data_IF_375702385815
#
_entry.id   IF_375702385815
#
_cell.length_a   1.000
_cell.length_b   1.000
_cell.length_c   1.000
_cell.angle_alpha   90.00
_cell.angle_beta   90.00
_cell.angle_gamma   90.00
#
_symmetry.space_group_name_H-M   'P 1'
#
loop_
_entity.id
_entity.type
_entity.pdbx_description
1 polymer ?
#
# COMPACT_ATOMS: atom_id res chain seq x y z
N UNK A 1 -3.73 9.76 -29.50
CA UNK A 1 -2.51 10.14 -28.47
C UNK A 1 -3.31 11.13 -27.41
N UNK A 2 -3.19 10.78 -25.89
CA UNK A 2 -3.37 9.34 -25.44
C UNK A 2 -4.21 9.41 -24.26
N UNK A 3 -5.64 9.09 -24.45
CA UNK A 3 -6.83 8.55 -22.75
C UNK A 3 -5.67 7.68 -22.44
N UNK A 4 -4.92 6.81 -22.56
CA UNK A 4 -4.24 5.75 -21.95
C UNK A 4 -3.19 7.04 -20.71
N UNK A 5 -2.32 7.66 -21.50
CA UNK A 5 -1.75 8.76 -20.87
C UNK A 5 -2.38 9.94 -20.21
N UNK A 6 -3.13 10.30 -20.69
CA UNK A 6 -4.52 11.44 -19.94
C UNK A 6 -4.86 10.35 -18.21
N UNK A 7 -5.01 9.27 -18.09
CA UNK A 7 -5.32 8.13 -17.33
C UNK A 7 -4.40 8.20 -16.35
N UNK A 8 -3.09 7.80 -17.24
CA UNK A 8 -1.90 7.43 -16.17
C UNK A 8 -0.79 9.15 -15.82
N UNK A 9 -1.41 10.07 -16.52
CA UNK A 9 -0.68 11.18 -15.70
C UNK A 9 -1.80 12.10 -14.90
N UNK A 10 -3.26 11.46 -14.84
CA UNK A 10 -4.18 11.89 -14.17
C UNK A 10 -3.82 10.99 -12.87
N UNK A 11 -3.46 10.29 -12.85
CA UNK A 11 -3.33 9.24 -11.99
C UNK A 11 -2.89 9.91 -9.98
N UNK A 12 -3.78 10.49 -9.46
CA UNK A 12 -3.40 10.90 -8.18
C UNK A 12 -2.49 10.40 -7.43
N UNK A 13 -1.18 10.77 -6.72
CA UNK A 13 -0.33 10.45 -6.01
C UNK A 13 -0.85 9.05 -4.89
N UNK A 14 -1.85 9.24 -4.54
CA UNK A 14 -2.78 8.52 -3.38
C UNK A 14 -2.90 7.12 -4.03
N UNK A 15 -3.55 6.89 -5.75
CA UNK A 15 -3.86 6.23 -6.16
C UNK A 15 -2.68 5.31 -6.79
N UNK A 16 -1.46 5.70 -7.15
CA UNK A 16 -0.08 5.38 -7.63
C UNK A 16 0.44 4.37 -6.29
N UNK A 17 0.37 5.19 -5.04
CA UNK A 17 1.04 4.81 -3.89
C UNK A 17 0.07 3.66 -3.87
N UNK A 18 -1.13 3.41 -3.67
CA UNK A 18 -2.07 2.56 -3.39
C UNK A 18 -1.94 1.04 -4.33
N UNK A 19 -1.71 1.31 -5.51
CA UNK A 19 -1.61 0.41 -6.27
C UNK A 19 -0.04 -0.21 -6.65
N UNK A 20 0.93 0.55 -6.15
CA UNK A 20 2.30 -0.14 -6.00
C UNK A 20 2.19 -0.99 -4.82
N UNK A 21 1.26 -0.69 -3.44
CA UNK A 21 1.31 -1.53 -2.38
C UNK A 21 0.76 -2.54 -2.80
N UNK A 22 -0.20 -2.75 -3.33
CA UNK A 22 -0.57 -4.02 -3.88
C UNK A 22 -0.63 -4.80 -4.80
N UNK A 23 0.73 -4.41 -5.72
CA UNK A 23 1.55 -5.05 -6.65
C UNK A 23 2.97 -5.64 -5.79
N UNK A 24 3.64 -4.70 -4.75
CA UNK A 24 4.45 -5.54 -3.87
C UNK A 24 4.12 -6.60 -3.35
N UNK A 25 2.98 -6.29 -2.52
CA UNK A 25 2.24 -7.66 -1.56
C UNK A 25 1.94 -8.56 -2.33
N UNK A 26 1.60 -8.77 -3.59
CA UNK A 26 1.69 -9.85 -4.79
C UNK A 26 2.29 -10.36 -4.97
N UNK A 27 3.38 -9.14 -5.19
CA UNK A 27 4.96 -10.13 -5.57
C UNK A 27 5.49 -10.65 -4.36
N UNK A 28 5.70 -10.13 -3.16
CA UNK A 28 6.17 -10.77 -1.92
C UNK A 28 5.52 -11.98 -1.86
N UNK A 29 4.17 -12.29 -1.48
CA UNK A 29 3.64 -13.58 -1.63
C UNK A 29 3.90 -14.30 -2.74
N UNK A 30 3.95 -13.88 -3.72
CA UNK A 30 4.27 -14.96 -5.19
C UNK A 30 5.84 -15.31 -4.58
N UNK A 31 6.79 -14.33 -4.39
CA UNK A 31 8.02 -15.23 -3.48
C UNK A 31 7.87 -16.05 -3.01
N UNK A 32 7.42 -16.33 -1.88
CA UNK A 32 6.87 -17.43 -0.41
C UNK A 32 6.84 -18.34 -1.37
N UNK A 33 5.33 -18.20 -2.35
CA UNK A 33 5.46 -19.73 -2.81
C UNK A 33 6.30 -20.00 -4.04
N UNK A 34 7.49 -19.16 -4.46
CA UNK A 34 7.91 -19.60 -5.32
C UNK A 34 9.16 -20.51 -4.59
N UNK A 35 9.66 -19.56 -3.12
CA UNK A 35 10.58 -20.58 -1.76
C UNK A 35 9.94 -21.72 -1.42
N UNK A 36 8.91 -22.20 -1.92
CA UNK A 36 8.39 -23.73 -1.12
C UNK A 36 8.68 -23.68 0.35
N UNK A 37 8.88 -22.89 1.45
CA UNK A 37 8.68 -23.37 2.45
C UNK A 37 8.38 -24.12 3.28
N UNK A 38 8.30 -24.56 4.45
CA UNK A 38 6.88 -25.56 5.11
C UNK A 38 6.11 -24.59 5.55
N UNK A 39 4.86 -25.64 5.47
CA UNK A 39 3.84 -24.50 5.64
C UNK A 39 3.92 -23.63 6.55
N UNK A 40 3.40 -23.34 7.78
CA UNK A 40 3.73 -22.74 9.03
C UNK A 40 4.63 -21.37 8.94
N UNK A 41 5.74 -21.72 8.13
CA UNK A 41 6.49 -20.36 7.81
C UNK A 41 6.03 -19.56 6.24
N UNK A 42 5.49 -20.14 5.63
CA UNK A 42 4.85 -19.63 4.17
C UNK A 42 3.40 -18.89 4.68
N UNK A 43 2.71 -19.81 5.47
CA UNK A 43 1.23 -18.73 6.10
C UNK A 43 2.05 -17.47 6.97
N UNK A 44 3.02 -17.90 7.74
CA UNK A 44 3.13 -16.66 8.78
C UNK A 44 3.74 -15.64 7.90
N UNK A 45 4.79 -15.80 7.00
CA UNK A 45 5.02 -14.97 6.36
C UNK A 45 4.18 -14.16 4.94
N UNK A 46 3.34 -14.60 4.81
CA UNK A 46 2.13 -14.60 3.83
C UNK A 46 0.91 -13.38 5.23
N UNK A 47 0.91 -14.26 6.12
CA UNK A 47 -0.21 -12.97 6.82
C UNK A 47 0.52 -11.93 7.21
N UNK A 48 1.90 -11.54 7.42
CA UNK A 48 2.72 -10.27 7.87
C UNK A 48 2.07 -9.54 6.89
N UNK A 49 2.99 -10.16 5.44
CA UNK A 49 2.51 -9.04 4.22
C UNK A 49 1.71 -8.57 3.94
N UNK A 50 0.35 -9.02 4.30
CA UNK A 50 -0.96 -8.50 4.19
C UNK A 50 -1.66 -7.57 5.58
N UNK A 51 -1.00 -7.95 7.04
CA UNK A 51 -1.64 -7.41 7.93
C UNK A 51 -0.50 -6.20 7.89
N UNK A 52 0.61 -6.66 7.42
CA UNK A 52 1.48 -4.89 8.12
C UNK A 52 1.07 -3.68 7.35
N UNK A 53 0.57 -3.60 5.72
CA UNK A 53 -0.09 -2.15 5.33
C UNK A 53 -1.44 -1.97 6.03
N UNK A 54 -2.02 -3.05 6.14
CA UNK A 54 -3.48 -2.49 6.76
C UNK A 54 -3.56 -1.56 8.03
N UNK A 55 -2.58 -2.17 8.76
CA UNK A 55 -2.13 -1.77 10.31
C UNK A 55 -1.46 -0.37 9.82
N UNK A 56 -0.23 -0.11 9.16
CA UNK A 56 0.07 1.07 8.97
C UNK A 56 -0.99 1.60 8.29
N UNK A 57 -1.90 1.40 7.50
CA UNK A 57 -2.84 2.55 6.80
C UNK A 57 -3.58 3.07 8.41
N UNK A 58 -3.86 2.30 9.43
CA UNK A 58 -4.82 2.38 10.28
C UNK A 58 -4.33 3.40 10.89
N UNK A 59 -2.92 3.11 11.64
CA UNK A 59 -1.96 4.41 12.41
C UNK A 59 -2.07 5.54 11.38
N UNK A 60 -1.84 5.16 9.82
CA UNK A 60 -1.61 6.45 9.49
C UNK A 60 -3.23 7.15 9.86
N UNK A 61 -4.31 6.86 9.80
CA UNK A 61 -5.96 7.36 9.44
C UNK A 61 -5.38 8.20 11.10
N UNK A 62 -5.08 7.07 12.10
CA UNK A 62 -5.20 8.20 13.19
C UNK A 62 -4.02 9.21 13.62
N UNK A 63 -3.17 8.92 13.42
CA UNK A 63 -1.64 9.65 13.63
C UNK A 63 -1.23 10.34 12.70
N UNK A 64 -1.76 10.28 11.33
CA UNK A 64 -1.35 11.07 10.39
C UNK A 64 -1.35 12.56 10.24
N UNK A 65 -0.44 13.21 9.47
CA UNK A 65 -0.74 14.72 9.59
C UNK A 65 -2.32 15.37 9.60
N UNK A 66 -2.95 16.14 10.22
CA UNK A 66 -4.16 17.03 9.89
C UNK A 66 -3.92 17.99 9.16
N UNK A 67 -4.42 18.58 8.75
CA UNK A 67 -4.32 20.11 8.36
C UNK A 67 -4.80 20.73 9.71
N UNK A 68 -3.79 22.31 9.53
CA UNK A 68 -3.99 23.26 10.96
C UNK A 68 -5.27 24.06 9.73
N UNK A 69 -6.17 24.14 10.95
CA UNK A 69 -7.50 25.01 10.57
C UNK A 69 -7.15 26.59 10.22
N UNK A 70 -7.43 26.96 8.82
CA UNK A 70 -7.06 28.13 8.10
C UNK A 70 -7.10 29.14 9.44
N UNK A 71 -7.89 29.27 10.66
CA UNK A 71 -8.08 30.57 11.37
C UNK A 71 -7.22 30.70 12.19
N UNK A 72 -6.34 29.60 12.58
CA UNK A 72 -4.98 29.85 13.42
C UNK A 72 -3.93 30.24 12.64
N UNK A 73 -3.62 30.70 11.19
CA UNK A 73 -2.58 30.53 11.19
C UNK A 73 -2.24 31.91 10.75
N UNK A 74 -3.04 33.32 11.21
CA UNK A 74 -2.42 34.24 11.07
C UNK A 74 -1.58 34.99 12.33
#
# INVERSE_FOLDING_TARGET
MNDLLDFVIGLDSRWVLAGLLVVLDAWAIGMIVRARPAWRVGVLWSAIILVCPIIGLLFWYALGPKPVPKAEAG
#
